data_IF_404031968041
#
_entry.id   IF_404031968041
#
_cell.length_a   1.000
_cell.length_b   1.000
_cell.length_c   1.000
_cell.angle_alpha   90.00
_cell.angle_beta   90.00
_cell.angle_gamma   90.00
#
_symmetry.space_group_name_H-M   'P 1'
#
loop_
_entity.id
_entity.type
_entity.pdbx_description
1 polymer ?
#
# COMPACT_ATOMS: atom_id res chain seq x y z
N UNK A 1 -21.58 -10.08 -37.10
CA UNK A 1 -21.96 -8.78 -36.66
C UNK A 1 -22.39 -8.97 -35.06
N UNK A 2 -23.52 -9.58 -34.84
CA UNK A 2 -24.65 -9.47 -33.46
C UNK A 2 -23.35 -9.84 -32.46
N UNK A 3 -22.20 -10.64 -32.48
CA UNK A 3 -21.10 -10.54 -31.36
C UNK A 3 -20.61 -10.03 -30.90
N UNK A 4 -19.96 -8.75 -32.17
CA UNK A 4 -19.11 -7.98 -31.99
C UNK A 4 -20.01 -6.66 -31.01
N UNK A 5 -21.31 -6.43 -31.30
CA UNK A 5 -21.98 -5.48 -30.78
C UNK A 5 -22.23 -5.67 -29.36
N UNK A 6 -22.33 -7.23 -28.94
CA UNK A 6 -22.62 -7.26 -27.87
C UNK A 6 -21.14 -7.08 -26.50
N UNK A 7 -20.31 -7.35 -27.30
CA UNK A 7 -18.67 -7.13 -26.45
C UNK A 7 -18.34 -5.44 -26.96
N UNK A 8 -18.72 -4.89 -27.60
CA UNK A 8 -18.54 -3.34 -27.07
C UNK A 8 -19.99 -2.67 -26.23
N UNK A 9 -20.92 -3.11 -26.05
CA UNK A 9 -21.94 -3.01 -25.31
C UNK A 9 -21.25 -3.12 -23.66
N UNK A 10 -20.16 -4.50 -23.68
CA UNK A 10 -19.96 -5.29 -22.67
C UNK A 10 -18.37 -4.29 -21.86
N UNK A 11 -17.94 -3.85 -22.75
CA UNK A 11 -16.42 -2.90 -22.74
C UNK A 11 -16.94 -1.91 -22.37
N UNK A 12 -18.31 -0.63 -22.83
CA UNK A 12 -18.44 0.58 -22.74
C UNK A 12 -19.27 0.48 -21.37
N UNK A 13 -20.00 -0.64 -20.64
CA UNK A 13 -20.96 -0.28 -19.90
C UNK A 13 -20.17 -0.81 -18.75
N UNK A 14 -18.88 -1.54 -18.74
CA UNK A 14 -17.78 -2.17 -17.94
C UNK A 14 -17.05 -0.94 -17.08
N UNK A 15 -16.66 -0.20 -18.64
CA UNK A 15 -16.00 1.54 -18.63
C UNK A 15 -17.18 2.75 -17.83
N UNK A 16 -18.17 2.21 -18.01
CA UNK A 16 -19.19 3.52 -17.46
C UNK A 16 -19.16 3.11 -15.77
N UNK A 17 -19.15 1.87 -15.68
CA UNK A 17 -19.81 1.49 -14.41
C UNK A 17 -18.31 1.90 -13.32
N UNK A 18 -17.44 1.64 -13.78
CA UNK A 18 -15.91 2.15 -13.19
C UNK A 18 -15.53 3.50 -13.51
N UNK A 19 -16.05 4.45 -14.46
CA UNK A 19 -15.95 5.74 -14.56
C UNK A 19 -17.24 6.31 -13.46
N UNK A 20 -18.25 6.13 -13.22
CA UNK A 20 -19.30 6.60 -12.46
C UNK A 20 -19.34 5.99 -11.29
N UNK A 21 -19.13 4.77 -10.74
CA UNK A 21 -18.81 4.55 -9.08
C UNK A 21 -16.74 3.90 -9.19
N UNK A 22 -16.49 5.41 -8.60
CA UNK A 22 -15.91 5.33 -7.87
C UNK A 22 -16.00 4.09 -6.91
N UNK A 23 -14.98 2.90 -6.46
CA UNK A 23 -15.76 1.93 -5.78
C UNK A 23 -15.05 2.69 -4.32
N UNK A 24 -14.43 3.44 -4.46
CA UNK A 24 -13.51 4.29 -3.82
C UNK A 24 -14.46 5.10 -2.48
N UNK A 25 -15.36 5.23 -1.73
CA UNK A 25 -15.78 5.91 -1.10
C UNK A 25 -14.77 7.11 -0.28
N UNK A 26 -15.41 8.66 -0.08
CA UNK A 26 -14.47 9.30 0.24
C UNK A 26 -14.46 9.56 1.89
N UNK A 27 -15.22 9.26 2.66
CA UNK A 27 -15.45 9.19 3.97
C UNK A 27 -15.21 7.83 4.52
N UNK A 28 -14.58 8.17 5.40
CA UNK A 28 -14.39 6.68 6.63
C UNK A 28 -15.87 6.80 7.24
N UNK A 29 -15.84 5.53 7.13
CA UNK A 29 -17.13 4.83 7.79
C UNK A 29 -17.05 4.11 9.15
N UNK A 30 -15.76 3.28 8.57
CA UNK A 30 -15.22 2.36 9.95
C UNK A 30 -13.90 2.01 9.27
N UNK A 31 -12.86 2.34 10.44
CA UNK A 31 -11.55 2.20 9.88
C UNK A 31 -10.65 1.10 9.85
N UNK A 32 -10.59 0.63 8.89
CA UNK A 32 -9.98 -0.76 7.97
C UNK A 32 -8.34 -0.38 7.84
N UNK A 33 -7.75 -1.71 8.56
CA UNK A 33 -6.03 -1.60 8.00
C UNK A 33 -6.16 -2.74 6.88
N UNK A 34 -5.05 -2.20 5.82
CA UNK A 34 -4.42 -3.19 5.06
C UNK A 34 -3.20 -3.76 5.73
N UNK A 35 -2.66 -5.05 6.12
CA UNK A 35 -1.37 -5.17 6.39
C UNK A 35 -0.92 -6.21 5.27
N UNK A 36 -0.26 -5.95 4.83
CA UNK A 36 0.55 -5.99 3.30
C UNK A 36 2.10 -6.58 4.15
N UNK A 37 2.79 -8.04 3.77
CA UNK A 37 3.44 -8.64 3.81
C UNK A 37 4.33 -9.42 2.73
N UNK A 38 5.45 -8.65 2.30
CA UNK A 38 6.59 -9.49 1.42
C UNK A 38 8.01 -10.00 1.98
N UNK A 39 7.85 -10.91 1.59
CA UNK A 39 8.69 -11.82 2.15
C UNK A 39 10.09 -12.32 0.67
N UNK A 40 10.93 -11.71 0.84
CA UNK A 40 12.01 -11.87 -0.63
C UNK A 40 13.22 -12.68 -0.10
N UNK A 41 13.48 -14.11 -0.21
CA UNK A 41 14.09 -15.09 0.42
C UNK A 41 15.38 -14.97 -0.37
N UNK A 42 15.51 -14.67 -1.21
CA UNK A 42 16.60 -14.20 -2.41
C UNK A 42 17.65 -13.25 -1.55
N UNK A 43 16.91 -12.00 -1.38
CA UNK A 43 17.57 -11.18 -0.62
C UNK A 43 17.64 -11.00 0.75
N UNK A 44 17.22 -11.85 1.64
CA UNK A 44 16.70 -11.44 3.19
C UNK A 44 15.98 -10.48 3.57
N UNK A 45 15.38 -10.23 3.02
CA UNK A 45 14.47 -8.85 2.51
C UNK A 45 12.71 -8.81 3.37
N UNK A 46 12.54 -8.44 4.27
CA UNK A 46 10.89 -9.10 4.60
C UNK A 46 10.39 -7.33 4.79
N UNK A 47 9.61 -7.19 4.24
CA UNK A 47 8.61 -5.60 4.12
C UNK A 47 7.27 -5.81 4.64
N UNK A 48 6.83 -5.08 5.66
CA UNK A 48 5.70 -5.48 6.28
C UNK A 48 4.92 -3.48 6.13
N UNK A 49 3.88 -3.36 5.32
CA UNK A 49 3.13 -2.32 4.59
C UNK A 49 1.63 -2.57 5.72
N UNK A 50 1.62 -0.91 6.37
CA UNK A 50 0.12 -0.84 6.87
C UNK A 50 -0.34 0.24 5.82
N UNK A 51 -1.71 0.07 5.93
CA UNK A 51 -2.22 1.34 5.27
C UNK A 51 -3.68 1.54 6.03
N UNK A 52 -4.34 2.97 6.18
CA UNK A 52 -5.48 3.26 6.42
C UNK A 52 -6.76 3.21 5.52
N UNK A 53 -7.62 2.23 5.66
CA UNK A 53 -9.15 2.15 4.61
C UNK A 53 -9.88 2.92 4.93
N UNK A 54 -10.65 3.08 4.13
CA UNK A 54 -11.87 3.66 4.59
C UNK A 54 -13.27 3.20 4.39
N UNK A 55 -12.99 2.02 4.36
CA UNK A 55 -14.29 0.52 4.46
C UNK A 55 -13.29 -1.00 3.95
N UNK A 56 -13.83 -1.51 4.10
CA UNK A 56 -13.36 -3.53 3.78
C UNK A 56 -13.48 -3.62 2.67
N UNK A 57 -14.48 -2.71 1.55
CA UNK A 57 -14.54 -2.88 -0.09
C UNK A 57 -13.11 -2.07 -0.79
N UNK A 58 -12.89 -0.64 -0.09
CA UNK A 58 -11.69 -0.37 -0.04
C UNK A 58 -10.34 -0.95 0.31
N UNK A 59 -10.11 -1.54 1.73
CA UNK A 59 -9.36 -2.62 1.71
C UNK A 59 -8.92 -3.56 0.61
N UNK A 60 -9.86 -4.20 0.08
CA UNK A 60 -9.95 -5.03 -0.41
C UNK A 60 -9.35 -4.92 -2.47
N UNK A 61 -9.97 -4.18 -3.00
CA UNK A 61 -9.29 -3.94 -3.88
C UNK A 61 -8.27 -2.89 -3.96
N UNK A 62 -7.62 -2.54 -2.62
CA UNK A 62 -6.67 -2.24 -2.96
C UNK A 62 -5.46 -2.90 -2.85
N UNK A 63 -5.81 -4.12 -1.70
CA UNK A 63 -4.80 -5.23 -1.59
C UNK A 63 -4.77 -5.48 -2.61
N UNK A 64 -5.16 -6.31 -3.74
CA UNK A 64 -5.43 -6.74 -5.17
C UNK A 64 -4.91 -5.97 -6.16
N UNK A 65 -4.59 -4.63 -6.02
CA UNK A 65 -4.07 -4.03 -7.10
C UNK A 65 -2.41 -4.19 -6.68
N UNK A 66 -2.81 -3.76 -5.07
CA UNK A 66 -1.06 -3.64 -4.64
C UNK A 66 -0.01 -5.33 -5.17
N UNK A 67 -0.82 -6.26 -5.06
CA UNK A 67 -0.87 -7.57 -5.30
C UNK A 67 -0.28 -7.76 -6.82
N UNK A 68 -1.44 -7.24 -7.82
CA UNK A 68 -0.92 -6.77 -9.14
C UNK A 68 0.28 -6.11 -9.59
N UNK A 69 0.65 -5.01 -8.85
CA UNK A 69 1.83 -4.41 -9.25
C UNK A 69 3.01 -4.60 -8.62
N UNK A 70 3.09 -5.97 -7.62
CA UNK A 70 4.26 -6.44 -6.82
C UNK A 70 4.55 -7.51 -7.68
N UNK A 71 3.82 -7.87 -8.32
CA UNK A 71 4.32 -9.63 -9.16
C UNK A 71 4.38 -9.51 -10.20
N UNK A 72 3.93 -8.52 -10.86
CA UNK A 72 4.13 -7.47 -12.22
C UNK A 72 5.80 -7.85 -12.66
N UNK A 73 6.62 -7.55 -11.64
CA UNK A 73 7.62 -6.94 -12.07
C UNK A 73 8.95 -8.00 -11.07
N UNK A 74 8.66 -8.85 -10.21
CA UNK A 74 9.64 -9.21 -9.35
C UNK A 74 10.00 -10.84 -9.39
N UNK A 75 10.47 -11.94 -9.20
CA UNK A 75 10.65 -13.29 -9.29
C UNK A 75 9.87 -14.03 -8.26
N UNK A 76 10.29 -15.18 -7.53
CA UNK A 76 9.46 -15.75 -6.10
C UNK A 76 9.44 -15.10 -5.15
N UNK A 77 8.62 -13.72 -4.82
CA UNK A 77 8.53 -13.19 -3.71
C UNK A 77 7.08 -13.86 -3.16
N UNK A 78 7.09 -14.36 -1.67
CA UNK A 78 5.56 -14.91 -0.73
C UNK A 78 5.39 -13.20 -0.86
N UNK A 79 4.19 -13.23 -1.08
CA UNK A 79 3.61 -12.41 -0.53
C UNK A 79 1.80 -12.07 -0.26
N UNK A 80 1.48 -11.26 0.81
CA UNK A 80 0.36 -11.66 1.57
C UNK A 80 -0.24 -10.36 2.06
N UNK A 81 -1.93 -10.68 1.78
CA UNK A 81 -2.58 -9.36 2.76
C UNK A 81 -3.56 -9.70 2.85
N UNK A 82 -3.71 -9.03 4.28
CA UNK A 82 -4.80 -9.06 4.96
C UNK A 82 -5.69 -8.17 5.72
N UNK A 83 -6.96 -7.44 5.38
CA UNK A 83 -8.03 -6.71 5.90
C UNK A 83 -8.35 -6.84 7.21
N UNK A 84 -8.12 -6.33 8.03
CA UNK A 84 -8.59 -6.27 9.27
C UNK A 84 -9.09 -4.96 10.00
N UNK A 85 -9.79 -4.74 10.91
CA UNK A 85 -10.58 -3.49 11.72
C UNK A 85 -9.19 -3.19 12.58
N UNK A 86 -8.65 -4.06 12.97
CA UNK A 86 -7.92 -3.85 14.10
C UNK A 86 -5.99 -3.47 13.61
N UNK A 87 -5.26 -2.98 14.13
CA UNK A 87 -3.91 -2.96 13.78
C UNK A 87 -3.40 -4.05 15.26
N UNK A 88 -2.48 -4.56 14.75
CA UNK A 88 -1.84 -5.33 15.80
C UNK A 88 -0.78 -4.31 16.89
N UNK A 89 -1.13 -4.40 18.03
CA UNK A 89 -0.50 -3.49 18.96
C UNK A 89 1.06 -2.85 18.88
N UNK A 90 1.78 -3.64 18.44
CA UNK A 90 3.53 -3.72 18.11
C UNK A 90 3.44 -2.33 16.79
N UNK A 91 2.41 -2.56 16.15
CA UNK A 91 2.81 -1.62 15.07
C UNK A 91 1.41 0.02 14.65
N UNK A 92 0.65 -0.06 16.15
CA UNK A 92 -0.15 1.36 16.54
C UNK A 92 0.77 2.54 16.73
N UNK A 93 1.76 2.36 17.27
CA UNK A 93 2.85 3.67 17.28
C UNK A 93 3.43 4.32 15.66
N UNK A 94 3.08 3.64 14.59
CA UNK A 94 3.34 3.41 13.54
C UNK A 94 2.46 4.94 12.79
N UNK A 95 1.63 5.20 13.27
CA UNK A 95 0.11 5.58 12.71
C UNK A 95 0.54 7.34 13.59
N UNK A 96 1.00 6.82 14.33
CA UNK A 96 1.19 7.91 15.44
C UNK A 96 3.01 8.78 15.24
N UNK A 97 3.42 8.39 13.96
CA UNK A 97 4.75 8.31 13.35
C UNK A 97 5.72 8.78 14.63
N UNK A 98 5.33 7.59 15.76
CA UNK A 98 7.13 7.53 16.81
C UNK A 98 7.88 6.57 16.12
N UNK A 99 9.18 6.85 16.84
CA UNK A 99 10.33 6.19 16.91
C UNK A 99 9.34 4.35 17.00
N UNK A 100 10.35 3.57 15.83
CA UNK A 100 10.36 2.09 15.60
C UNK A 100 11.43 1.61 15.76
N UNK A 101 11.42 0.38 16.41
CA UNK A 101 12.96 -0.28 16.53
C UNK A 101 13.90 -0.04 14.82
N UNK A 102 12.55 -1.03 13.26
CA UNK A 102 13.33 -0.61 12.48
C UNK A 102 13.01 0.77 11.90
N UNK A 103 13.99 0.96 10.75
CA UNK A 103 13.20 2.00 10.14
C UNK A 103 12.47 2.06 9.17
N UNK A 104 11.30 2.78 8.81
CA UNK A 104 9.97 2.46 8.20
C UNK A 104 9.70 3.82 7.66
N UNK A 105 8.86 4.05 6.35
CA UNK A 105 8.85 5.19 5.38
C UNK A 105 6.88 4.91 5.79
N UNK A 106 6.82 6.38 5.79
CA UNK A 106 5.57 7.19 6.27
C UNK A 106 5.03 7.60 5.26
N UNK A 107 3.90 7.74 4.75
CA UNK A 107 3.27 7.88 3.62
C UNK A 107 1.86 8.92 4.52
N UNK A 108 1.32 10.05 3.74
CA UNK A 108 0.51 10.59 4.25
C UNK A 108 -0.29 10.97 3.56
N UNK A 109 -1.42 10.82 3.63
CA UNK A 109 -2.51 11.24 2.46
C UNK A 109 -3.03 12.75 2.12
N UNK A 110 -2.32 13.01 0.74
CA UNK A 110 -2.18 14.46 0.13
C UNK A 110 -3.61 14.57 -0.67
N UNK A 111 -4.08 13.77 -1.07
CA UNK A 111 -5.67 14.02 -2.24
C UNK A 111 -6.43 12.32 -1.57
N UNK A 112 -8.04 12.42 -2.22
CA UNK A 112 -8.86 11.57 -1.99
C UNK A 112 -8.33 10.22 -2.15
N UNK A 113 -7.69 9.91 -3.25
CA UNK A 113 -7.48 9.07 -4.06
C UNK A 113 -6.07 8.16 -3.26
N UNK A 114 -5.42 8.75 -2.35
CA UNK A 114 -4.14 8.41 -1.58
C UNK A 114 -4.60 7.94 0.13
N UNK A 115 -4.12 7.09 0.32
CA UNK A 115 -3.89 6.48 1.86
C UNK A 115 -3.35 6.72 2.94
N UNK A 116 -3.29 7.23 4.22
CA UNK A 116 -2.31 7.27 5.25
C UNK A 116 -1.51 5.70 5.31
N UNK A 117 -0.26 5.48 5.40
CA UNK A 117 0.53 4.26 4.99
C UNK A 117 1.76 3.87 5.40
N UNK A 118 2.12 2.96 5.92
CA UNK A 118 3.57 2.95 6.98
C UNK A 118 4.31 1.28 6.56
N UNK A 119 5.28 1.63 6.06
CA UNK A 119 5.81 0.67 5.06
C UNK A 119 7.91 0.18 6.55
N UNK A 120 7.49 -0.75 7.17
CA UNK A 120 8.74 -1.34 7.66
C UNK A 120 9.16 -2.07 7.16
N UNK A 121 11.13 -1.99 6.90
CA UNK A 121 11.66 -2.45 6.38
C UNK A 121 12.59 -3.29 7.62
N UNK A 122 12.86 -4.79 7.42
CA UNK A 122 12.92 -6.11 8.35
C UNK A 122 14.27 -6.82 7.70
N UNK A 123 15.42 -6.83 8.41
CA UNK A 123 16.50 -8.06 7.84
C UNK A 123 17.63 -6.64 6.80
N UNK A 124 17.04 -5.85 7.19
CA UNK A 124 17.72 -4.47 6.27
C UNK A 124 18.32 -3.10 7.48
N UNK A 125 19.95 -3.25 7.69
CA UNK A 125 19.94 -2.30 8.75
C UNK A 125 19.59 -0.73 8.30
N UNK A 126 18.81 -0.40 9.91
CA UNK A 126 18.52 1.29 9.53
C UNK A 126 19.07 1.78 8.82
N UNK A 127 20.60 2.37 8.82
CA UNK A 127 20.94 2.96 7.94
C UNK A 127 21.27 2.74 6.82
N UNK A 128 21.14 1.50 6.49
CA UNK A 128 20.96 1.43 4.80
C UNK A 128 19.99 1.82 4.26
N UNK A 129 18.47 1.46 4.71
CA UNK A 129 17.26 2.37 4.68
C UNK A 129 17.31 3.73 4.56
N UNK A 130 17.73 3.88 5.50
CA UNK A 130 18.17 5.60 5.89
C UNK A 130 19.19 6.28 4.84
N UNK A 131 19.66 5.71 4.44
CA UNK A 131 20.79 6.11 2.91
C UNK A 131 19.83 6.16 1.71
N UNK A 132 18.84 4.82 1.58
CA UNK A 132 18.37 4.82 0.31
C UNK A 132 16.45 5.67 0.35
N UNK A 133 16.50 6.35 1.80
CA UNK A 133 15.70 7.06 2.29
C UNK A 133 15.11 7.99 1.10
N UNK A 134 15.45 8.79 0.49
CA UNK A 134 16.12 10.11 -0.24
C UNK A 134 15.33 9.45 -1.61
N UNK A 135 15.86 7.98 -2.05
CA UNK A 135 15.81 7.60 -3.33
C UNK A 135 14.27 7.15 -3.53
N UNK A 136 13.77 6.30 -2.29
CA UNK A 136 12.31 5.89 -1.73
C UNK A 136 11.38 6.85 -2.37
N UNK A 137 11.66 7.76 -1.23
CA UNK A 137 10.38 8.74 -1.78
C UNK A 137 10.30 9.71 -2.77
N UNK A 138 11.74 9.71 -3.68
CA UNK A 138 11.69 10.20 -4.51
C UNK A 138 10.93 10.16 -5.54
N UNK A 139 11.08 8.33 -5.78
CA UNK A 139 10.65 7.55 -6.48
C UNK A 139 8.87 7.23 -6.39
N UNK A 140 8.52 7.45 -4.97
CA UNK A 140 7.07 7.51 -4.86
C UNK A 140 6.70 8.73 -5.30
N UNK A 141 6.99 10.17 -4.81
CA UNK A 141 6.50 11.45 -5.40
C UNK A 141 6.15 11.50 -6.53
N UNK A 142 6.96 10.58 -7.53
CA UNK A 142 5.88 10.12 -8.95
C UNK A 142 4.77 10.13 -9.20
N UNK A 143 4.30 9.52 -8.44
CA UNK A 143 2.67 8.98 -8.27
C UNK A 143 1.65 10.06 -7.06
N UNK A 144 2.48 10.00 -6.01
CA UNK A 144 1.89 10.22 -4.48
C UNK A 144 2.01 11.34 -4.35
N UNK A 145 0.89 12.61 -4.13
CA UNK A 145 1.54 13.91 -3.63
C UNK A 145 1.33 13.89 -2.21
N UNK A 146 0.64 13.43 -1.40
CA UNK A 146 0.60 12.94 -0.17
C UNK A 146 2.03 13.22 0.49
N UNK A 147 2.55 13.70 2.05
CA UNK A 147 3.91 13.79 2.48
C UNK A 147 4.05 12.55 2.61
N UNK A 148 5.62 12.22 2.30
CA UNK A 148 6.70 11.15 2.29
C UNK A 148 8.12 11.46 2.93
N UNK A 149 7.96 10.40 3.94
CA UNK A 149 9.63 10.99 4.65
C UNK A 149 9.76 9.15 5.53
N UNK A 150 10.82 9.29 5.58
CA UNK A 150 11.30 7.78 6.66
C UNK A 150 11.64 8.41 8.10
N UNK A 151 10.81 7.32 8.97
CA UNK A 151 11.21 7.57 10.40
C UNK A 151 12.28 6.40 11.05
N UNK A 152 13.05 7.57 11.23
CA UNK A 152 14.40 6.47 11.68
C UNK A 152 14.98 5.38 13.06
N UNK A 153 14.82 4.30 12.45
CA UNK A 153 14.95 3.37 13.55
C UNK A 153 16.36 2.80 14.01
N UNK A 154 16.94 2.19 14.84
CA UNK A 154 17.77 1.83 15.67
C UNK A 154 18.52 0.56 15.63
N UNK A 155 18.02 -0.67 15.00
CA UNK A 155 17.44 -1.94 14.63
C UNK A 155 17.25 -2.12 12.89
N UNK A 156 17.73 -3.10 12.27
CA UNK A 156 17.39 -3.56 11.23
C UNK A 156 17.96 -5.19 11.56
#
# INVERSE_FOLDING_TARGET
MKKIIILIILAGGIQYVFSNHSPFQETMTEPYFVEIRVDDRENDIQLVGFGEMLSHEDCLGRAAIFWASVFEHIGKIEADATCSTELPERYQPLFDNQQFSATYVAFDKGSDGERNGRFVFYGVPSSVVAKACSRIISKAKQRYKGEIYCVQGHVG
#
